data_IF_240438414775
#
_entry.id   IF_240438414775
#
_cell.length_a   1.000
_cell.length_b   1.000
_cell.length_c   1.000
_cell.angle_alpha   90.00
_cell.angle_beta   90.00
_cell.angle_gamma   90.00
#
_symmetry.space_group_name_H-M   'P 1'
#
loop_
_entity.id
_entity.type
_entity.pdbx_description
1 polymer ?
#
# COMPACT_ATOMS: atom_id res chain seq x y z
N UNK A 1 -25.83 1.07 12.15
CA UNK A 1 -24.76 1.23 12.36
C UNK A 1 -24.01 1.89 13.41
N UNK A 2 -23.85 1.78 14.65
CA UNK A 2 -23.16 1.81 15.89
C UNK A 2 -22.32 2.82 15.92
N UNK A 3 -22.31 3.53 15.25
CA UNK A 3 -21.29 4.85 15.25
C UNK A 3 -21.75 5.92 16.53
N UNK A 4 -22.42 5.49 17.28
CA UNK A 4 -23.01 6.95 18.77
C UNK A 4 -22.38 6.00 19.68
N UNK A 5 -21.86 5.39 19.65
CA UNK A 5 -21.18 4.36 20.60
C UNK A 5 -19.48 4.51 20.95
N UNK A 6 -18.77 5.26 19.83
CA UNK A 6 -17.52 4.67 19.74
C UNK A 6 -16.93 6.08 19.32
N UNK A 7 -16.61 6.81 20.49
CA UNK A 7 -16.16 8.23 20.47
C UNK A 7 -14.80 8.42 20.02
N UNK A 8 -13.94 7.17 19.65
CA UNK A 8 -12.56 7.41 19.34
C UNK A 8 -12.15 6.16 18.43
N UNK A 9 -13.16 6.13 16.59
CA UNK A 9 -12.41 5.00 16.27
C UNK A 9 -10.72 5.13 15.63
N UNK A 10 -9.98 3.90 15.98
CA UNK A 10 -8.96 3.94 14.99
C UNK A 10 -8.22 3.31 14.13
N UNK A 11 -9.62 2.38 13.24
CA UNK A 11 -9.18 1.57 12.44
C UNK A 11 -10.63 1.47 11.88
N UNK A 12 -10.89 1.82 10.58
CA UNK A 12 -11.55 1.24 9.54
C UNK A 12 -11.25 0.80 8.64
N UNK A 13 -11.86 -0.42 7.87
CA UNK A 13 -12.03 -0.86 6.81
C UNK A 13 -13.37 -0.42 6.24
N UNK A 14 -13.11 -0.91 4.99
CA UNK A 14 -14.14 -0.39 3.73
C UNK A 14 -13.71 -1.22 2.48
N UNK A 15 -14.08 -2.70 2.73
CA UNK A 15 -13.66 -3.57 2.06
C UNK A 15 -14.74 -3.98 0.69
N UNK A 16 -14.25 -4.53 -0.38
CA UNK A 16 -15.31 -5.03 -1.43
C UNK A 16 -16.51 -5.46 -0.63
N UNK A 17 -17.74 -5.00 -1.74
CA UNK A 17 -19.37 -5.24 -0.97
C UNK A 17 -20.15 -4.32 0.00
N UNK A 18 -19.26 -3.25 0.51
CA UNK A 18 -19.40 -1.88 1.64
C UNK A 18 -19.63 -0.48 0.90
N UNK A 19 -19.13 -0.77 -0.28
CA UNK A 19 -19.51 0.72 -1.31
C UNK A 19 -20.81 1.52 -1.08
N UNK A 20 -22.18 0.61 -1.35
CA UNK A 20 -23.30 1.29 -0.87
C UNK A 20 -23.43 1.96 0.64
N UNK A 21 -22.83 1.79 1.52
CA UNK A 21 -22.86 2.00 2.94
C UNK A 21 -22.31 3.37 3.06
N UNK A 22 -21.16 3.99 2.48
CA UNK A 22 -20.45 5.02 2.02
C UNK A 22 -21.51 6.79 3.02
N UNK A 23 -22.12 6.40 2.55
CA UNK A 23 -22.85 7.44 3.32
C UNK A 23 -22.96 7.85 4.29
N UNK A 24 -22.69 7.03 5.76
CA UNK A 24 -22.17 7.67 7.02
C UNK A 24 -20.99 8.13 7.23
N UNK A 25 -20.63 8.89 6.26
CA UNK A 25 -19.03 9.75 6.22
C UNK A 25 -19.82 10.94 6.40
N UNK A 26 -21.19 11.45 5.78
CA UNK A 26 -21.61 12.52 5.73
C UNK A 26 -22.58 13.29 7.67
N UNK A 27 -22.42 11.96 8.23
CA UNK A 27 -23.36 12.38 9.19
C UNK A 27 -22.19 12.94 10.28
N UNK A 28 -22.81 14.31 11.04
CA UNK A 28 -21.84 14.96 12.30
C UNK A 28 -21.37 13.87 12.84
N UNK A 29 -22.19 12.47 13.32
CA UNK A 29 -21.10 11.92 14.30
C UNK A 29 -19.88 11.33 13.78
N UNK A 30 -19.68 11.14 12.38
CA UNK A 30 -18.85 10.18 11.41
C UNK A 30 -17.92 11.27 11.93
N UNK A 31 -17.64 12.56 11.88
CA UNK A 31 -16.84 13.57 11.82
C UNK A 31 -16.19 13.46 13.59
N UNK A 32 -16.87 13.41 14.69
CA UNK A 32 -16.31 13.03 16.04
C UNK A 32 -15.38 11.81 16.00
N UNK A 33 -16.42 10.85 15.28
CA UNK A 33 -15.49 8.86 15.62
C UNK A 33 -13.84 9.14 14.63
N UNK A 34 -14.47 9.63 13.62
CA UNK A 34 -13.14 8.84 12.40
C UNK A 34 -12.24 10.22 12.83
N UNK A 35 -11.94 11.58 13.71
CA UNK A 35 -11.16 12.27 13.73
C UNK A 35 -9.96 11.89 14.76
N UNK A 36 -9.77 10.87 15.14
CA UNK A 36 -8.55 9.93 15.49
C UNK A 36 -8.09 9.01 14.70
N UNK A 37 -8.90 8.42 13.79
CA UNK A 37 -8.53 7.70 12.56
C UNK A 37 -6.87 7.71 12.55
N UNK A 38 -6.52 6.06 12.71
CA UNK A 38 -4.84 5.84 12.43
C UNK A 38 -4.83 5.01 11.28
N UNK A 39 -5.51 4.04 11.26
CA UNK A 39 -5.61 2.87 10.34
C UNK A 39 -6.45 3.08 9.35
N UNK A 40 -6.41 3.19 8.21
CA UNK A 40 -7.66 3.33 6.80
C UNK A 40 -7.29 1.90 6.13
N UNK A 41 -8.23 0.78 5.46
CA UNK A 41 -8.04 0.07 4.83
C UNK A 41 -9.64 0.43 3.90
N UNK A 42 -9.30 0.47 2.61
CA UNK A 42 -10.19 0.83 1.83
C UNK A 42 -10.03 0.06 0.39
N UNK A 43 -11.37 0.10 -0.95
CA UNK A 43 -11.30 -0.72 -1.80
C UNK A 43 -10.57 0.94 -3.03
N UNK A 44 -9.95 0.57 -4.23
CA UNK A 44 -9.45 2.03 -5.29
C UNK A 44 -11.42 2.54 -5.69
N UNK A 45 -11.80 1.74 -5.67
CA UNK A 45 -13.12 1.82 -6.25
C UNK A 45 -14.06 2.52 -5.62
N UNK A 46 -13.84 3.03 -4.65
CA UNK A 46 -14.51 3.83 -3.77
C UNK A 46 -14.78 5.57 -4.70
N UNK A 47 -15.81 6.06 -4.47
CA UNK A 47 -16.03 7.26 -4.84
C UNK A 47 -15.07 8.08 -4.75
N UNK A 48 -14.56 9.38 -5.26
CA UNK A 48 -13.57 10.17 -4.94
C UNK A 48 -14.27 11.48 -3.94
N UNK A 49 -15.46 11.77 -3.95
CA UNK A 49 -16.32 11.75 -2.93
C UNK A 49 -15.89 11.62 -1.08
N UNK A 50 -15.79 10.45 -1.13
CA UNK A 50 -15.62 9.81 0.04
C UNK A 50 -14.45 10.27 0.46
N UNK A 51 -13.02 10.09 -0.39
CA UNK A 51 -12.04 9.93 -0.10
C UNK A 51 -11.79 11.99 0.32
N UNK A 52 -12.38 12.32 -0.70
CA UNK A 52 -12.54 13.95 0.05
C UNK A 52 -12.52 14.03 1.22
N UNK A 53 -13.97 13.62 1.72
CA UNK A 53 -14.26 13.49 3.23
C UNK A 53 -13.39 12.91 4.44
N UNK A 54 -13.23 11.80 4.19
CA UNK A 54 -11.85 11.14 4.74
C UNK A 54 -10.83 12.21 5.19
N UNK A 55 -10.35 12.81 4.19
CA UNK A 55 -9.16 13.51 4.02
C UNK A 55 -9.48 14.98 4.69
N UNK A 56 -10.53 15.46 5.19
CA UNK A 56 -10.58 16.73 5.39
C UNK A 56 -10.90 16.51 6.76
N UNK A 57 -11.18 15.00 7.78
CA UNK A 57 -11.90 14.45 8.63
C UNK A 57 -10.54 13.72 9.35
N UNK A 58 -9.67 13.33 8.67
CA UNK A 58 -8.55 11.98 9.10
C UNK A 58 -7.48 12.08 8.84
N UNK A 59 -6.48 13.56 9.43
CA UNK A 59 -5.62 14.09 9.20
C UNK A 59 -4.15 13.00 10.33
N UNK A 60 -4.84 12.29 10.90
CA UNK A 60 -4.09 11.10 11.69
C UNK A 60 -3.51 9.54 11.28
N UNK A 61 -3.55 9.39 9.91
CA UNK A 61 -4.05 8.63 9.30
C UNK A 61 -1.95 7.94 8.67
N UNK A 62 -1.55 7.31 9.76
CA UNK A 62 -0.14 6.25 9.74
C UNK A 62 -0.15 5.02 8.97
N UNK A 63 -1.34 4.56 8.70
CA UNK A 63 -1.34 3.28 8.25
C UNK A 63 -2.35 2.99 6.90
N UNK A 64 -1.78 2.64 5.81
CA UNK A 64 -3.20 3.32 4.32
C UNK A 64 -3.00 1.57 3.98
N UNK A 65 -3.80 0.96 3.77
CA UNK A 65 -4.19 -0.24 2.84
C UNK A 65 -5.27 0.04 1.76
N UNK A 66 -4.47 -0.58 0.42
CA UNK A 66 -5.67 -0.07 -0.54
C UNK A 66 -5.86 -1.43 -1.48
N UNK A 67 -6.96 -1.77 -1.45
CA UNK A 67 -7.01 -3.02 -2.40
C UNK A 67 -7.48 -2.09 -3.31
N UNK A 68 -6.55 -2.95 -4.50
CA UNK A 68 -7.01 -2.55 -6.01
C UNK A 68 -8.20 -3.72 -6.59
N UNK A 69 -9.31 -3.23 -6.73
CA UNK A 69 -10.46 -3.50 -7.46
C UNK A 69 -10.61 -3.41 -8.74
N UNK A 70 -10.24 -4.84 -9.81
CA UNK A 70 -10.68 -4.35 -11.14
C UNK A 70 -10.05 -3.39 -11.97
N UNK A 71 -8.55 -3.19 -11.67
CA UNK A 71 -7.35 -2.43 -12.13
C UNK A 71 -8.05 -1.02 -12.25
N UNK A 72 -9.31 -0.67 -11.63
CA UNK A 72 -9.62 0.99 -11.30
C UNK A 72 -9.11 1.98 -10.29
N UNK A 73 -8.77 2.95 -10.42
CA UNK A 73 -8.47 3.72 -9.56
C UNK A 73 -8.89 5.40 -8.96
N UNK A 74 -9.92 5.98 -8.37
CA UNK A 74 -10.31 6.93 -8.01
C UNK A 74 -9.46 8.14 -7.96
N UNK A 75 -9.49 9.13 -8.59
CA UNK A 75 -8.66 10.31 -8.49
C UNK A 75 -8.10 10.93 -6.88
N UNK A 76 -9.40 10.44 -6.15
CA UNK A 76 -9.52 11.02 -4.72
C UNK A 76 -8.37 9.97 -3.90
N UNK A 77 -7.94 9.14 -4.66
CA UNK A 77 -7.02 8.09 -3.67
C UNK A 77 -5.50 8.92 -3.33
N UNK A 78 -5.47 10.10 -4.56
CA UNK A 78 -3.71 10.05 -5.34
C UNK A 78 -4.34 11.50 -5.18
N UNK A 79 -5.17 12.35 -5.38
CA UNK A 79 -5.24 13.76 -4.75
C UNK A 79 -5.65 14.03 -3.91
N UNK A 80 -6.83 13.81 -2.74
CA UNK A 80 -7.35 13.70 -2.03
C UNK A 80 -6.47 12.60 -0.32
N UNK A 81 -6.48 11.41 -0.60
CA UNK A 81 -5.91 10.67 0.50
C UNK A 81 -4.81 10.50 0.28
N UNK A 82 -3.78 10.27 -0.08
CA UNK A 82 -2.31 10.14 0.15
C UNK A 82 -1.56 11.44 -0.10
N UNK A 83 -1.84 12.37 -0.65
CA UNK A 83 -1.23 13.79 -0.37
C UNK A 83 -1.61 14.49 0.71
N UNK A 84 -2.74 14.23 1.42
CA UNK A 84 -3.22 14.89 2.75
C UNK A 84 -2.80 13.88 3.85
N UNK A 85 -2.03 12.98 3.85
CA UNK A 85 -1.31 12.71 5.23
C UNK A 85 -0.04 12.74 5.41
N UNK A 86 0.31 13.82 6.13
CA UNK A 86 1.26 13.87 6.87
C UNK A 86 2.25 12.95 7.79
N UNK A 87 1.85 12.20 8.35
CA UNK A 87 2.08 11.48 9.23
C UNK A 87 1.90 9.74 8.64
N UNK A 88 1.70 9.42 7.59
CA UNK A 88 1.43 8.13 6.78
C UNK A 88 2.88 7.41 7.17
N UNK A 89 2.90 6.34 7.57
CA UNK A 89 4.56 5.35 7.98
C UNK A 89 4.77 4.35 7.27
N UNK A 90 3.35 3.86 6.93
CA UNK A 90 2.83 1.93 6.35
C UNK A 90 2.12 2.29 5.41
N UNK A 91 2.49 1.78 3.89
CA UNK A 91 1.35 1.74 2.95
C UNK A 91 1.31 -0.13 2.48
N UNK A 92 0.18 -0.36 2.15
CA UNK A 92 -0.05 -1.50 2.20
C UNK A 92 -0.77 -1.30 0.31
N UNK A 93 -0.40 -1.63 -0.68
CA UNK A 93 -0.77 -1.96 -2.20
C UNK A 93 -1.35 -3.43 -2.36
N UNK A 94 -2.54 -3.83 -2.91
CA UNK A 94 -2.98 -5.18 -2.70
C UNK A 94 -3.71 -4.99 -3.87
N UNK A 95 -3.31 -5.95 -5.16
CA UNK A 95 -3.33 -6.04 -6.28
C UNK A 95 -3.00 -5.24 -7.01
N UNK A 96 -2.04 -4.42 -7.11
CA UNK A 96 -1.52 -3.37 -8.07
C UNK A 96 -0.86 -4.21 -9.60
N UNK A 97 -1.15 -3.70 -10.29
CA UNK A 97 -0.11 -3.58 -11.32
C UNK A 97 0.32 -2.31 -11.79
N UNK A 98 1.48 -2.72 -13.15
CA UNK A 98 2.25 -1.20 -13.22
C UNK A 98 1.44 -0.16 -13.98
N UNK A 99 0.34 -0.12 -14.56
CA UNK A 99 0.03 1.29 -14.87
C UNK A 99 -0.50 2.08 -12.69
N UNK A 100 -1.11 1.29 -12.16
CA UNK A 100 -1.71 1.63 -10.89
C UNK A 100 -0.03 2.44 -10.24
N UNK A 101 0.79 1.20 -10.04
CA UNK A 101 2.07 1.93 -9.83
C UNK A 101 2.29 3.50 -10.28
N UNK A 102 2.23 3.35 -11.40
CA UNK A 102 2.95 4.47 -12.51
C UNK A 102 1.74 5.86 -12.18
N UNK A 103 0.62 5.49 -11.80
CA UNK A 103 -0.38 6.01 -11.07
C UNK A 103 -0.07 6.93 -9.80
N UNK A 104 0.22 6.48 -8.80
CA UNK A 104 0.14 6.35 -7.62
C UNK A 104 1.38 6.76 -7.01
N UNK A 105 2.29 6.66 -7.87
CA UNK A 105 3.90 6.78 -7.39
C UNK A 105 4.62 8.27 -6.92
N UNK A 106 3.50 9.53 -7.95
CA UNK A 106 3.54 10.97 -7.95
C UNK A 106 2.82 11.28 -6.64
N UNK A 107 2.00 10.88 -6.14
CA UNK A 107 1.59 10.85 -4.77
C UNK A 107 2.19 10.42 -3.49
N UNK A 108 2.87 9.16 -3.60
CA UNK A 108 3.41 8.64 -2.70
C UNK A 108 4.95 9.23 -2.28
N UNK A 109 5.14 9.49 -3.29
CA UNK A 109 6.81 10.55 -3.36
C UNK A 109 6.59 11.96 -2.59
N UNK A 110 5.89 12.27 -2.23
CA UNK A 110 5.03 13.43 -1.27
C UNK A 110 5.55 13.35 -0.20
N UNK A 111 5.11 11.63 0.41
CA UNK A 111 5.93 11.05 1.63
C UNK A 111 6.58 9.91 1.57
N UNK A 112 7.60 10.86 0.84
CA UNK A 112 9.28 9.92 0.60
C UNK A 112 9.57 10.07 2.38
N UNK A 113 9.13 11.08 3.13
CA UNK A 113 9.99 11.28 4.70
C UNK A 113 9.80 10.16 5.25
N UNK A 114 8.13 9.64 5.16
CA UNK A 114 7.69 9.51 6.40
C UNK A 114 7.74 7.91 6.37
N UNK A 115 7.64 7.62 5.21
CA UNK A 115 7.22 6.07 4.92
C UNK A 115 8.49 5.40 5.83
N UNK A 116 7.88 4.38 6.61
CA UNK A 116 9.21 3.52 6.54
C UNK A 116 8.70 1.94 6.93
N UNK A 117 7.53 1.94 6.15
CA UNK A 117 6.57 0.62 6.04
C UNK A 117 6.31 0.63 4.66
N UNK A 118 6.50 -0.48 3.70
CA UNK A 118 6.06 -0.30 2.11
C UNK A 118 5.83 -2.05 1.56
N UNK A 119 4.56 -2.35 1.76
CA UNK A 119 4.16 -3.73 1.31
C UNK A 119 2.78 -3.59 0.12
N UNK A 120 4.13 -3.78 -0.78
CA UNK A 120 3.41 -4.43 -2.17
C UNK A 120 3.21 -5.84 -2.61
N UNK A 121 1.63 -5.75 -3.07
CA UNK A 121 1.26 -7.38 -3.71
C UNK A 121 0.80 -6.76 -5.24
N UNK A 122 1.78 -7.51 -6.22
CA UNK A 122 2.06 -6.77 -7.31
C UNK A 122 2.79 -7.84 -8.31
N UNK A 123 2.35 -7.75 -9.97
CA UNK A 123 3.09 -8.75 -10.68
C UNK A 123 3.23 -7.42 -11.70
N UNK A 124 4.89 -7.76 -11.81
CA UNK A 124 4.75 -7.30 -12.96
C UNK A 124 5.02 -5.71 -13.14
N UNK A 125 5.65 -5.25 -11.79
CA UNK A 125 5.49 -3.60 -11.36
C UNK A 125 6.69 -3.52 -11.83
N UNK A 126 7.22 -1.68 -12.21
CA UNK A 126 8.54 -1.08 -11.92
C UNK A 126 8.86 -1.02 -10.23
N UNK A 127 10.02 -0.80 -9.49
CA UNK A 127 10.25 -0.73 -8.90
C UNK A 127 11.43 0.24 -7.95
N UNK A 128 11.54 1.20 -9.25
CA UNK A 128 12.51 1.71 -8.94
C UNK A 128 12.10 3.22 -8.00
N UNK A 129 11.28 3.62 -8.10
CA UNK A 129 10.37 4.47 -7.13
C UNK A 129 10.92 4.22 -5.43
N UNK A 130 10.81 3.12 -5.35
CA UNK A 130 11.11 2.40 -3.58
C UNK A 130 12.33 3.15 -3.63
N UNK A 131 13.45 3.52 -4.35
CA UNK A 131 14.64 4.54 -3.46
C UNK A 131 14.45 5.89 -3.18
N UNK A 132 13.42 6.60 -3.32
CA UNK A 132 12.79 7.53 -3.11
C UNK A 132 12.55 7.70 -1.36
N UNK A 133 12.07 6.63 -0.54
CA UNK A 133 11.74 6.70 0.47
C UNK A 133 12.97 5.94 1.63
N UNK A 134 13.63 7.15 1.52
CA UNK A 134 15.28 7.30 2.41
C UNK A 134 15.12 6.82 3.77
N UNK A 135 13.81 6.66 3.96
CA UNK A 135 13.28 6.42 5.57
C UNK A 135 12.91 5.10 5.79
N UNK A 136 12.78 4.28 4.53
CA UNK A 136 12.17 2.76 4.55
C UNK A 136 12.74 2.14 5.20
N UNK A 137 12.24 1.09 6.24
CA UNK A 137 12.70 0.28 7.12
C UNK A 137 12.55 -1.21 6.58
N UNK A 138 11.23 -1.17 6.08
CA UNK A 138 10.64 -3.01 5.85
C UNK A 138 10.26 -1.91 4.30
N UNK A 139 10.49 -3.43 3.74
CA UNK A 139 9.63 -3.38 2.21
C UNK A 139 9.45 -5.30 2.40
N UNK A 140 8.34 -5.14 1.96
CA UNK A 140 7.49 -6.52 1.86
C UNK A 140 6.95 -6.23 0.41
N UNK A 141 7.68 -7.83 -0.65
CA UNK A 141 6.93 -7.84 -1.84
C UNK A 141 6.47 -9.43 -1.92
N UNK A 142 4.64 -8.96 -1.94
CA UNK A 142 4.19 -10.51 -2.49
C UNK A 142 4.08 -10.69 -4.13
N UNK A 143 4.59 -11.68 -4.41
CA UNK A 143 4.48 -11.90 -5.95
C UNK A 143 3.54 -13.37 -6.19
N UNK A 144 2.72 -13.25 -7.11
CA UNK A 144 1.95 -14.09 -7.66
C UNK A 144 3.00 -14.37 -9.16
N UNK A 145 3.71 -15.54 -9.03
CA UNK A 145 4.31 -16.21 -10.42
C UNK A 145 3.24 -16.92 -11.40
N UNK A 146 1.76 -16.78 -10.74
CA UNK A 146 0.96 -17.85 -11.44
C UNK A 146 0.23 -16.50 -12.34
N UNK A 147 0.11 -15.74 -11.86
CA UNK A 147 -0.49 -14.55 -12.27
C UNK A 147 -0.32 -15.01 -14.08
N UNK A 148 -0.89 -15.03 -15.01
CA UNK A 148 -0.82 -15.12 -16.26
C UNK A 148 -0.16 -13.86 -16.98
N UNK A 149 -0.61 -12.54 -16.22
CA UNK A 149 0.56 -11.29 -16.84
C UNK A 149 1.61 -11.42 -16.02
N UNK A 150 2.13 -12.50 -15.40
CA UNK A 150 3.17 -12.33 -14.99
C UNK A 150 4.68 -12.48 -15.64
N UNK A 151 4.56 -12.27 -16.74
CA UNK A 151 5.21 -11.92 -18.06
C UNK A 151 6.32 -10.68 -18.03
N UNK A 152 7.46 -10.83 -17.13
CA UNK A 152 8.19 -10.53 -16.97
C UNK A 152 8.13 -9.69 -15.28
N UNK A 153 7.70 -10.68 -14.59
CA UNK A 153 7.17 -10.18 -13.06
C UNK A 153 8.49 -9.86 -12.31
N UNK A 154 10.02 -10.65 -13.02
CA UNK A 154 10.98 -9.87 -12.22
C UNK A 154 11.95 -8.77 -12.88
N UNK A 155 11.12 -8.16 -14.22
CA UNK A 155 12.24 -6.86 -14.69
C UNK A 155 12.26 -5.88 -13.54
N UNK A 156 10.99 -5.70 -12.77
CA UNK A 156 11.63 -5.04 -11.62
C UNK A 156 12.30 -5.20 -10.75
N UNK A 157 12.64 -6.42 -10.38
CA UNK A 157 13.53 -7.07 -9.36
C UNK A 157 14.98 -6.31 -9.97
N UNK A 158 15.21 -6.30 -10.68
CA UNK A 158 16.62 -6.04 -11.89
C UNK A 158 16.91 -4.41 -11.32
N UNK A 159 15.49 -3.63 -10.76
CA UNK A 159 15.83 -2.08 -10.22
C UNK A 159 16.61 -2.10 -8.82
N UNK A 160 16.31 -3.09 -7.97
CA UNK A 160 16.16 -2.99 -6.66
C UNK A 160 17.64 -3.51 -6.22
N UNK A 161 18.32 -4.36 -7.33
CA UNK A 161 19.93 -4.41 -6.79
C UNK A 161 20.38 -2.69 -7.19
N UNK A 162 20.17 -1.79 -7.73
CA UNK A 162 20.61 -0.40 -7.94
C UNK A 162 20.14 0.49 -6.58
N UNK A 163 18.86 0.04 -5.75
CA UNK A 163 18.66 0.76 -5.05
C UNK A 163 19.72 0.72 -3.30
N UNK A 164 20.60 1.51 -2.81
CA UNK A 164 21.00 1.57 -1.89
C UNK A 164 19.73 2.07 -0.72
N UNK A 165 19.77 1.35 0.43
CA UNK A 165 18.51 1.25 1.39
C UNK A 165 19.51 1.76 2.36
N UNK A 166 19.31 3.11 2.57
CA UNK A 166 20.25 3.70 4.20
C UNK A 166 19.90 3.26 5.51
N UNK A 167 18.62 2.93 5.82
CA UNK A 167 18.11 2.44 7.27
C UNK A 167 17.22 1.21 7.10
N UNK A 168 17.45 -0.07 6.23
CA UNK A 168 16.64 -0.79 6.08
C UNK A 168 17.60 -2.11 7.02
N UNK A 169 16.89 -2.18 8.16
CA UNK A 169 17.26 -3.08 9.33
C UNK A 169 16.30 -4.43 8.82
N UNK A 170 15.34 -4.81 8.25
CA UNK A 170 14.61 -5.63 8.42
C UNK A 170 14.30 -5.83 6.74
N UNK A 171 14.75 -6.11 5.80
CA UNK A 171 14.38 -6.64 4.36
C UNK A 171 13.39 -8.13 4.71
N UNK A 172 12.28 -7.79 4.14
CA UNK A 172 11.54 -9.04 4.36
C UNK A 172 10.80 -9.26 2.95
N UNK A 173 11.17 -9.71 2.02
CA UNK A 173 10.60 -10.31 0.89
C UNK A 173 9.64 -11.71 1.15
N UNK A 174 8.16 -11.53 1.06
CA UNK A 174 7.66 -12.52 1.42
C UNK A 174 7.37 -12.86 0.42
N UNK A 175 7.60 -13.94 -0.56
CA UNK A 175 7.20 -14.66 -2.10
C UNK A 175 6.25 -15.72 -1.62
N UNK A 176 5.17 -15.24 -1.99
CA UNK A 176 3.65 -16.11 -1.38
C UNK A 176 3.59 -17.21 -2.86
N UNK A 177 4.52 -18.47 -2.90
CA UNK A 177 4.81 -18.90 -4.40
C UNK A 177 4.35 -20.38 -4.01
N UNK A 178 4.27 -21.49 -4.93
CA UNK A 178 4.01 -22.52 -4.96
C UNK A 178 5.29 -23.23 -5.67
N UNK A 179 6.37 -22.45 -5.59
CA UNK A 179 7.93 -23.21 -6.15
C UNK A 179 8.48 -23.60 -5.12
N UNK A 180 9.72 -24.32 -5.48
CA UNK A 180 10.89 -24.70 -4.03
C UNK A 180 11.69 -23.70 -3.94
N UNK A 181 11.98 -23.93 -2.78
CA UNK A 181 13.22 -23.13 -2.43
C UNK A 181 13.98 -23.07 -3.15
N UNK A 182 14.61 -23.66 -3.82
CA UNK A 182 15.20 -23.29 -4.99
C UNK A 182 15.43 -22.07 -6.01
N UNK A 183 14.39 -22.22 -6.54
CA UNK A 183 14.21 -21.18 -7.22
C UNK A 183 14.21 -19.59 -6.41
N UNK A 184 13.29 -19.86 -5.41
CA UNK A 184 13.65 -18.82 -4.62
C UNK A 184 14.81 -18.13 -4.03
N UNK A 185 15.57 -18.74 -3.92
CA UNK A 185 17.14 -18.76 -3.58
C UNK A 185 17.93 -18.42 -5.31
N UNK A 186 17.71 -18.72 -5.72
CA UNK A 186 18.22 -17.86 -7.39
C UNK A 186 17.81 -16.65 -7.74
N UNK A 187 16.25 -16.34 -7.18
CA UNK A 187 15.73 -14.82 -7.37
C UNK A 187 16.51 -13.94 -6.23
N UNK A 188 16.94 -14.46 -4.97
CA UNK A 188 17.35 -13.82 -3.93
C UNK A 188 19.02 -13.65 -4.39
N UNK A 189 19.46 -14.42 -4.97
CA UNK A 189 21.32 -14.18 -5.29
C UNK A 189 21.35 -13.60 -6.43
N UNK A 190 20.06 -13.33 -7.59
CA UNK A 190 20.33 -12.60 -8.64
C UNK A 190 20.15 -10.94 -8.40
N UNK A 191 19.02 -10.96 -7.37
CA UNK A 191 18.02 -9.70 -7.34
C UNK A 191 18.27 -8.98 -6.29
N UNK A 192 18.93 -9.70 -5.12
CA UNK A 192 18.65 -8.65 -3.70
C UNK A 192 19.91 -9.26 -2.83
N UNK A 193 21.17 -9.34 -3.27
CA UNK A 193 21.84 -9.80 -2.25
C UNK A 193 22.49 -9.17 -1.12
N UNK A 194 21.59 -7.77 -0.86
CA UNK A 194 21.68 -7.31 0.65
C UNK A 194 19.95 -7.46 1.31
N UNK A 195 19.82 -8.92 0.69
CA UNK A 195 18.64 -9.50 1.89
C UNK A 195 18.99 -9.73 2.69
N UNK A 196 18.06 -9.68 4.29
CA UNK A 196 18.32 -10.22 5.39
C UNK A 196 17.50 -11.31 6.08
N UNK A 197 16.57 -11.23 5.96
CA UNK A 197 15.47 -12.33 5.80
C UNK A 197 14.69 -12.83 5.10
N UNK A 198 14.23 -13.99 5.30
CA UNK A 198 12.89 -14.80 4.27
C UNK A 198 11.71 -15.43 5.33
N UNK A 199 10.56 -15.13 5.13
CA UNK A 199 9.67 -15.60 5.51
C UNK A 199 8.89 -16.29 5.03
N UNK A 200 8.60 -17.72 5.41
CA UNK A 200 7.56 -18.51 4.67
C UNK A 200 6.18 -18.58 5.19
N UNK A 201 5.07 -18.96 4.97
CA UNK A 201 3.49 -19.26 5.17
C UNK A 201 3.50 -20.15 4.63
#
# INVERSE_FOLDING_TARGET
MFINQISSLKSLDISPGYTDRIEFIYSPEAKICLKYLVELKCCSNICSAFFYQISEICHNIQSLTITFVKFIISDGITADLISLQSKLKSITLEYCNKDIIRIITPSLTKSSLTITKLVLDTANSPLSFISTFINLQELILHLDPDDPNAEGAFEGFGQLQYIKFPTIENFITKFNSSYDDKTMNLVKAKFCPNLKSLCHY
#
